data_IF_216392132676
#
_entry.id   IF_216392132676
#
_cell.length_a   1.000
_cell.length_b   1.000
_cell.length_c   1.000
_cell.angle_alpha   90.00
_cell.angle_beta   90.00
_cell.angle_gamma   90.00
#
_symmetry.space_group_name_H-M   'P 1'
#
loop_
_entity.id
_entity.type
_entity.pdbx_description
1 polymer ?
#
# COMPACT_ATOMS: atom_id res chain seq x y z
N UNK A 1 15.56 -11.43 14.91
CA UNK A 1 14.74 -11.67 13.69
C UNK A 1 14.24 -9.97 14.00
N UNK A 2 14.46 -8.88 13.31
CA UNK A 2 13.74 -7.78 13.88
C UNK A 2 12.01 -7.37 13.50
N UNK A 3 11.27 -6.90 14.08
CA UNK A 3 10.27 -6.85 14.16
C UNK A 3 9.64 -6.36 12.68
N UNK A 4 10.30 -5.38 11.91
CA UNK A 4 10.11 -5.19 10.16
C UNK A 4 10.44 -6.19 9.70
N UNK A 5 11.26 -7.17 9.91
CA UNK A 5 11.73 -8.15 9.10
C UNK A 5 10.21 -9.78 9.21
N UNK A 6 9.72 -9.48 10.28
CA UNK A 6 8.91 -10.59 10.51
C UNK A 6 7.52 -10.11 10.09
N UNK A 7 7.31 -8.06 9.97
CA UNK A 7 5.99 -7.48 9.33
C UNK A 7 6.13 -7.86 7.84
N UNK A 8 7.22 -7.18 6.99
CA UNK A 8 7.54 -7.49 5.96
C UNK A 8 7.29 -8.87 5.41
N UNK A 9 7.94 -9.71 6.36
CA UNK A 9 7.54 -11.41 5.87
C UNK A 9 6.08 -12.20 5.94
N UNK A 10 5.17 -11.26 6.58
CA UNK A 10 3.56 -11.38 6.45
C UNK A 10 3.24 -11.23 5.36
N UNK A 11 3.48 -9.47 5.11
CA UNK A 11 2.93 -8.96 4.11
C UNK A 11 3.33 -9.81 3.02
N UNK A 12 4.55 -9.95 2.48
CA UNK A 12 5.27 -10.61 1.17
C UNK A 12 4.57 -11.66 0.72
N UNK A 13 3.86 -12.66 1.88
CA UNK A 13 3.10 -14.15 1.53
C UNK A 13 2.19 -13.76 1.53
N UNK A 14 1.34 -12.79 1.62
CA UNK A 14 0.20 -12.49 1.92
C UNK A 14 -0.12 -11.42 0.30
N UNK A 15 0.67 -10.57 -0.17
CA UNK A 15 0.56 -10.09 -1.30
C UNK A 15 1.39 -11.56 -2.52
N UNK A 16 2.32 -12.33 -2.07
CA UNK A 16 2.29 -13.75 -3.26
C UNK A 16 1.21 -14.50 -3.29
N UNK A 17 0.75 -14.56 -2.42
CA UNK A 17 -0.73 -15.02 -3.14
C UNK A 17 -2.17 -14.44 -4.20
N UNK A 18 -1.31 -13.24 -3.79
CA UNK A 18 -2.24 -12.31 -4.83
C UNK A 18 -1.66 -12.48 -6.23
N UNK A 19 -0.25 -12.85 -6.24
CA UNK A 19 0.72 -12.69 -8.00
C UNK A 19 0.82 -10.85 -7.26
N UNK A 20 0.62 -10.16 -6.43
CA UNK A 20 1.21 -9.27 -6.67
C UNK A 20 2.54 -8.78 -5.71
N UNK A 21 3.65 -8.33 -5.82
CA UNK A 21 4.59 -7.83 -5.66
C UNK A 21 4.84 -6.54 -4.50
N UNK A 22 5.65 -6.43 -3.65
CA UNK A 22 5.50 -5.21 -2.97
C UNK A 22 5.75 -3.84 -3.93
N UNK A 23 6.46 -3.72 -4.95
CA UNK A 23 6.29 -2.73 -5.60
C UNK A 23 5.34 -2.65 -6.34
N UNK A 24 4.47 -3.24 -6.64
CA UNK A 24 2.62 -3.19 -7.69
C UNK A 24 2.15 -2.79 -6.34
N UNK A 25 2.47 -3.33 -5.09
CA UNK A 25 1.07 -2.79 -4.16
C UNK A 25 1.99 -1.18 -3.50
N UNK A 26 3.02 -0.88 -3.18
CA UNK A 26 2.69 0.31 -3.03
C UNK A 26 2.48 1.88 -4.48
N UNK A 27 2.65 0.88 -5.69
CA UNK A 27 2.39 1.94 -6.84
C UNK A 27 0.51 1.73 -6.79
N UNK A 28 -0.05 0.72 -6.82
CA UNK A 28 -1.64 1.22 -6.14
C UNK A 28 -1.63 1.62 -4.90
N UNK A 29 -1.41 1.54 -3.57
CA UNK A 29 -1.87 2.62 -2.92
C UNK A 29 -1.07 3.65 -3.29
N UNK A 30 0.08 4.32 -4.21
CA UNK A 30 -0.14 5.72 -4.63
C UNK A 30 -1.34 6.39 -5.46
N UNK A 31 -1.91 5.54 -6.39
CA UNK A 31 -3.14 6.14 -6.75
C UNK A 31 -4.47 5.80 -6.13
N UNK A 32 -4.13 4.67 -5.40
CA UNK A 32 -6.29 4.42 -4.47
C UNK A 32 -6.73 5.61 -4.01
N UNK A 33 -6.35 7.34 -3.61
CA UNK A 33 -7.25 8.11 -3.85
C UNK A 33 -7.95 8.84 -5.00
N UNK A 34 -7.05 9.24 -6.01
CA UNK A 34 -6.62 9.34 -7.00
C UNK A 34 -5.91 8.94 -8.52
N UNK A 35 -6.87 9.48 -9.10
CA UNK A 35 -5.41 8.88 -10.80
C UNK A 35 -4.18 10.51 -10.88
N UNK A 36 -3.21 9.35 -11.06
CA UNK A 36 -2.01 10.03 -11.23
C UNK A 36 -0.82 9.56 -12.58
N UNK A 37 -0.27 11.03 -12.75
CA UNK A 37 0.82 10.28 -13.75
C UNK A 37 2.01 9.84 -13.44
N UNK A 38 2.55 9.17 -14.57
CA UNK A 38 3.35 8.08 -14.59
C UNK A 38 5.14 8.86 -13.61
N UNK A 39 4.78 10.30 -14.00
CA UNK A 39 6.24 11.01 -13.06
C UNK A 39 5.49 11.23 -11.56
N UNK A 40 4.71 11.44 -11.27
CA UNK A 40 3.82 11.62 -9.85
C UNK A 40 4.07 10.43 -9.17
N UNK A 41 3.81 9.29 -9.60
CA UNK A 41 4.09 7.84 -8.99
C UNK A 41 5.53 7.38 -8.95
N UNK A 42 6.33 8.23 -9.94
CA UNK A 42 7.81 7.87 -9.57
C UNK A 42 8.19 8.94 -8.87
N UNK A 43 7.84 9.67 -8.47
CA UNK A 43 8.50 11.03 -7.33
C UNK A 43 7.69 9.84 -6.15
N UNK A 44 6.43 9.54 -6.14
CA UNK A 44 6.42 9.09 -4.71
C UNK A 44 6.63 7.90 -4.05
N UNK A 45 7.19 7.14 -4.82
CA UNK A 45 7.98 5.41 -5.06
C UNK A 45 9.26 5.47 -4.70
N UNK A 46 9.98 6.82 -5.25
CA UNK A 46 11.35 6.98 -5.41
C UNK A 46 11.92 5.77 -6.83
N UNK A 47 11.00 5.70 -7.81
CA UNK A 47 11.86 4.69 -8.54
C UNK A 47 11.82 5.65 -9.90
N UNK A 48 12.53 4.83 -10.75
CA UNK A 48 12.73 5.61 -12.25
C UNK A 48 11.10 5.56 -12.93
N UNK A 49 11.17 6.63 -13.97
CA UNK A 49 9.90 6.26 -14.88
C UNK A 49 9.44 4.97 -15.36
N UNK A 50 10.79 4.12 -16.54
CA UNK A 50 11.02 3.11 -16.95
C UNK A 50 10.76 2.20 -15.76
N UNK A 51 10.70 1.92 -14.76
CA UNK A 51 10.51 1.33 -13.45
C UNK A 51 9.24 1.23 -13.28
N UNK A 52 8.69 2.37 -13.25
CA UNK A 52 7.56 2.51 -12.76
C UNK A 52 6.64 2.21 -14.04
N UNK A 53 6.87 2.51 -15.05
CA UNK A 53 5.92 2.07 -16.50
C UNK A 53 5.62 0.36 -16.42
N UNK A 54 7.07 -0.26 -16.63
CA UNK A 54 7.00 -1.83 -16.25
C UNK A 54 6.16 -2.02 -14.90
N UNK A 55 6.11 -1.57 -14.00
CA UNK A 55 4.91 -1.84 -13.54
C UNK A 55 3.76 -2.13 -13.80
N UNK A 56 3.38 -0.82 -13.72
CA UNK A 56 1.64 -0.29 -14.55
C UNK A 56 1.53 -1.15 -15.58
N UNK A 57 2.76 -1.56 -16.71
CA UNK A 57 2.12 -2.61 -17.68
C UNK A 57 1.83 -3.78 -17.29
N UNK A 58 2.70 -4.38 -16.67
CA UNK A 58 2.18 -5.60 -15.53
C UNK A 58 0.70 -5.62 -14.87
N UNK A 59 0.20 -4.71 -13.90
CA UNK A 59 -0.82 -4.49 -13.57
C UNK A 59 -1.86 -4.03 -14.52
N UNK A 60 -1.75 -3.55 -15.52
CA UNK A 60 -2.62 -2.90 -16.48
C UNK A 60 -2.83 -4.48 -17.51
N UNK A 61 -2.02 -5.40 -17.28
CA UNK A 61 -2.25 -7.15 -18.41
C UNK A 61 -2.88 -7.91 -16.86
N UNK A 62 -3.13 -7.18 -15.72
CA UNK A 62 -3.58 -7.71 -14.79
C UNK A 62 -5.40 -7.39 -14.69
N UNK A 63 -5.49 -6.52 -15.54
CA UNK A 63 -6.38 -5.42 -15.19
C UNK A 63 -7.37 -4.71 -13.94
N UNK A 64 -5.94 -4.53 -13.33
CA UNK A 64 -6.05 -3.73 -11.78
C UNK A 64 -5.71 -2.82 -12.00
N UNK A 65 -5.39 -1.83 -13.43
CA UNK A 65 -5.04 -0.19 -13.97
C UNK A 65 -5.02 -0.06 -14.91
N UNK A 66 -5.58 0.98 -15.62
CA UNK A 66 -5.54 1.76 -16.65
C UNK A 66 -5.06 2.64 -16.96
N UNK A 67 -4.74 2.72 -18.03
CA UNK A 67 -4.38 4.57 -18.47
C UNK A 67 -4.98 4.86 -19.34
N UNK A 68 -5.47 6.26 -18.77
CA UNK A 68 -6.29 7.37 -19.80
C UNK A 68 -5.59 8.95 -20.08
N UNK A 69 -6.06 9.53 -21.17
CA UNK A 69 -5.71 10.82 -21.44
C UNK A 69 -6.60 11.70 -20.67
N UNK A 70 -5.69 12.79 -20.17
CA UNK A 70 -6.49 13.70 -19.92
C UNK A 70 -7.25 14.26 -21.31
N UNK A 71 -8.41 15.21 -21.10
CA UNK A 71 -9.50 15.84 -21.79
C UNK A 71 -8.76 16.75 -22.66
N UNK A 72 -8.02 18.04 -21.61
CA UNK A 72 -7.46 19.21 -21.56
C UNK A 72 -6.20 18.92 -22.44
N UNK A 73 -5.31 18.19 -22.42
CA UNK A 73 -4.06 18.10 -22.63
C UNK A 73 -4.27 16.26 -23.21
N UNK A 74 -4.20 15.61 -24.29
CA UNK A 74 -3.93 14.56 -24.71
C UNK A 74 -2.47 14.25 -24.16
N UNK A 75 -1.40 14.74 -24.27
CA UNK A 75 -0.62 13.90 -23.58
C UNK A 75 -0.10 13.94 -22.62
N UNK A 76 -0.77 14.13 -21.27
CA UNK A 76 -0.88 13.51 -20.45
C UNK A 76 -1.66 12.55 -20.28
N UNK A 77 -1.15 11.76 -19.42
CA UNK A 77 -1.23 10.17 -19.32
C UNK A 77 -1.79 10.04 -18.11
N UNK A 78 -3.12 9.68 -17.58
CA UNK A 78 -3.14 9.38 -15.92
C UNK A 78 -3.35 7.55 -16.07
N UNK A 79 -2.76 7.44 -14.85
CA UNK A 79 -3.20 5.79 -14.36
C UNK A 79 -3.90 6.05 -13.02
N UNK A 80 -5.45 5.04 -13.21
CA UNK A 80 -6.13 4.72 -11.99
C UNK A 80 -6.26 3.47 -11.92
N UNK A 81 -6.77 3.13 -10.64
CA UNK A 81 -7.68 1.54 -10.47
C UNK A 81 -8.83 1.76 -11.24
N UNK A 82 -8.97 0.00 -11.95
CA UNK A 82 -9.48 -0.39 -12.57
C UNK A 82 -10.74 -0.59 -11.15
N UNK A 83 -12.14 -1.10 -11.81
CA UNK A 83 -13.47 -1.08 -11.03
C UNK A 83 -13.11 -2.77 -10.07
N UNK A 84 -12.46 -3.74 -11.18
CA UNK A 84 -11.62 -5.13 -10.69
C UNK A 84 -10.56 -5.35 -9.70
N UNK A 85 -10.05 -3.63 -9.81
CA UNK A 85 -8.65 -3.64 -8.16
C UNK A 85 -9.67 -3.20 -7.01
N UNK A 86 -10.42 -2.06 -7.14
CA UNK A 86 -11.43 -1.55 -5.84
C UNK A 86 -12.17 -2.99 -5.32
N UNK A 87 -13.06 -3.64 -6.20
CA UNK A 87 -13.18 -4.68 -5.73
C UNK A 87 -12.38 -6.27 -4.91
N UNK A 88 -11.60 -5.90 -5.57
CA UNK A 88 -10.30 -6.59 -5.24
C UNK A 88 -10.00 -6.18 -3.79
N UNK A 89 -9.78 -5.10 -3.38
CA UNK A 89 -9.53 -4.07 -2.47
C UNK A 89 -10.43 -3.95 -1.37
N UNK A 90 -11.76 -3.98 -1.79
CA UNK A 90 -13.11 -3.88 -1.02
C UNK A 90 -13.35 -5.60 0.25
N UNK A 91 -12.43 -6.68 -0.60
CA UNK A 91 -12.51 -7.78 0.02
C UNK A 91 -10.75 -8.24 0.39
N UNK A 92 -10.66 -7.10 0.67
CA UNK A 92 -9.48 -7.23 1.46
C UNK A 92 -9.01 -7.75 2.61
N UNK A 93 -8.32 -9.23 3.01
CA UNK A 93 -8.42 -9.72 4.81
C UNK A 93 -7.65 -8.58 4.77
N UNK A 94 -6.00 -8.45 4.35
CA UNK A 94 -5.37 -7.49 5.19
C UNK A 94 -5.84 -6.06 5.85
N UNK A 95 -6.99 -5.19 5.36
CA UNK A 95 -7.33 -4.60 5.83
C UNK A 95 -8.76 -5.07 6.79
N UNK A 96 -9.46 -6.24 6.53
CA UNK A 96 -10.38 -6.96 7.36
C UNK A 96 -10.34 -6.72 8.97
N UNK A 97 -10.96 -6.82 9.59
CA UNK A 97 -10.84 -7.44 11.36
C UNK A 97 -10.30 -8.77 11.52
N UNK A 98 -10.83 -9.50 10.27
CA UNK A 98 -10.38 -10.92 10.72
C UNK A 98 -8.53 -11.14 10.58
N UNK A 99 -8.13 -10.67 9.72
CA UNK A 99 -6.37 -10.45 9.31
C UNK A 99 -5.98 -10.31 10.86
N UNK A 100 -6.15 -9.24 11.71
CA UNK A 100 -5.48 -8.63 12.56
C UNK A 100 -5.93 -9.87 13.88
N UNK A 101 -7.20 -10.14 13.91
CA UNK A 101 -8.27 -11.27 14.73
C UNK A 101 -6.87 -12.22 14.32
N UNK A 102 -6.48 -12.84 13.28
CA UNK A 102 -6.10 -14.17 13.06
C UNK A 102 -4.20 -14.19 13.49
N UNK A 103 -3.65 -13.05 13.12
CA UNK A 103 -2.46 -12.42 13.62
C UNK A 103 -2.32 -12.35 15.20
N UNK A 104 -2.86 -12.07 15.55
CA UNK A 104 -3.29 -11.74 17.15
C UNK A 104 -4.05 -12.92 18.24
N UNK A 105 -4.26 -13.55 17.51
CA UNK A 105 -4.76 -15.41 17.64
C UNK A 105 -4.10 -15.41 18.76
N UNK A 106 -4.39 -15.58 20.16
CA UNK A 106 -3.62 -16.12 21.11
C UNK A 106 -2.70 -15.63 22.32
N UNK A 107 -2.91 -14.18 21.97
CA UNK A 107 -2.05 -12.84 22.48
C UNK A 107 -3.17 -12.97 23.63
N UNK A 108 -2.80 -13.03 25.03
CA UNK A 108 -3.73 -12.43 25.84
C UNK A 108 -3.70 -10.55 26.35
N UNK A 109 -4.91 -10.48 27.03
CA UNK A 109 -5.26 -8.91 27.01
C UNK A 109 -4.08 -7.99 27.37
N UNK A 110 -3.95 -8.80 28.46
CA UNK A 110 -2.12 -8.03 29.28
C UNK A 110 -1.04 -7.64 27.82
N UNK A 111 -0.78 -8.82 27.19
CA UNK A 111 0.09 -8.62 26.02
C UNK A 111 -0.46 -7.51 25.04
N UNK A 112 -1.65 -7.61 24.48
CA UNK A 112 -1.99 -6.50 24.21
C UNK A 112 -1.91 -5.12 24.32
N UNK A 113 -2.59 -5.05 25.71
CA UNK A 113 -2.56 -3.43 26.47
C UNK A 113 -0.74 -2.90 26.66
N UNK A 114 0.06 -3.72 26.45
CA UNK A 114 1.14 -3.59 27.05
C UNK A 114 1.85 -3.12 25.74
N UNK A 115 1.48 -4.18 24.37
CA UNK A 115 1.65 -3.41 22.89
C UNK A 115 1.30 -1.61 22.95
N UNK A 116 0.10 -1.82 23.19
CA UNK A 116 -0.71 -0.31 22.98
C UNK A 116 -0.20 0.33 23.40
N UNK A 117 0.16 0.10 24.95
CA UNK A 117 0.98 1.79 25.72
C UNK A 117 2.10 1.77 25.13
N UNK A 118 3.27 0.85 24.61
CA UNK A 118 4.74 1.09 24.00
C UNK A 118 4.40 1.78 22.89
N UNK A 119 3.55 1.73 22.25
CA UNK A 119 3.38 2.31 20.69
C UNK A 119 2.18 3.59 20.92
N UNK A 120 2.18 3.69 21.94
CA UNK A 120 1.80 5.12 22.38
C UNK A 120 2.44 5.96 22.41
N UNK A 121 3.36 5.60 23.69
CA UNK A 121 4.45 6.40 23.96
C UNK A 121 5.22 6.53 22.90
N UNK A 122 6.16 5.64 21.38
CA UNK A 122 6.24 5.67 20.68
C UNK A 122 6.00 6.96 19.73
N UNK A 123 4.36 6.75 19.63
CA UNK A 123 3.76 7.44 18.99
C UNK A 123 3.96 9.15 19.71
N UNK A 124 4.25 9.45 20.86
CA UNK A 124 4.08 11.13 20.97
C UNK A 124 5.42 11.75 21.06
N UNK A 125 6.37 10.60 21.23
CA UNK A 125 8.07 10.77 21.14
C UNK A 125 8.24 11.43 19.34
N UNK A 126 7.64 10.24 18.42
CA UNK A 126 7.44 10.88 16.69
C UNK A 126 7.26 12.05 16.98
N UNK A 127 5.91 12.40 17.27
CA UNK A 127 4.71 13.42 16.99
C UNK A 127 5.75 14.74 17.70
N UNK A 128 6.24 14.83 18.71
CA UNK A 128 7.29 15.93 19.29
C UNK A 128 8.63 16.17 18.46
N UNK A 129 9.23 15.38 18.25
CA UNK A 129 10.26 15.49 17.34
C UNK A 129 10.11 15.90 15.74
N UNK A 130 8.94 14.89 15.22
CA UNK A 130 8.83 14.98 13.26
C UNK A 130 7.47 16.34 13.95
N UNK A 131 8.11 17.91 13.34
CA UNK A 131 6.45 18.85 13.01
C UNK A 131 6.34 18.10 12.20
N UNK A 132 5.19 17.08 12.14
CA UNK A 132 4.00 16.97 11.43
C UNK A 132 2.83 17.62 11.46
N UNK A 133 3.44 18.46 10.19
CA UNK A 133 2.29 20.00 10.14
C UNK A 133 1.16 19.35 9.15
N UNK A 134 0.18 18.51 10.44
CA UNK A 134 -1.01 18.15 9.85
C UNK A 134 -1.85 19.75 9.43
#
# INVERSE_FOLDING_TARGET
MSLNQTFMGIVAYELKKRHITIPQAIVLDTIKDRAKTIGDISKAVDLSYSTVSGIIDRLERQELVERFRDVSDKRVVFVRMTEKCLAFHSTDPFMSPDFFQEIFKGMTKEEEDRIVDSLSILQNYLEEHVKLNV
#
